data_IF_693169775420
#
_entry.id   IF_693169775420
#
_cell.length_a   1.000
_cell.length_b   1.000
_cell.length_c   1.000
_cell.angle_alpha   90.00
_cell.angle_beta   90.00
_cell.angle_gamma   90.00
#
_symmetry.space_group_name_H-M   'P 1'
#
loop_
_entity.id
_entity.type
_entity.pdbx_description
1 polymer ?
#
# COMPACT_ATOMS: atom_id res chain seq x y z
N UNK A 1 0.00 2.82 19.71
CA UNK A 1 0.52 2.14 18.17
C UNK A 1 1.87 1.82 17.92
N UNK A 2 1.95 0.89 17.98
CA UNK A 2 3.61 0.17 17.93
C UNK A 2 4.09 0.80 16.71
N UNK A 3 4.92 1.40 16.70
CA UNK A 3 6.12 1.90 15.15
C UNK A 3 6.09 0.79 14.56
N UNK A 4 6.42 0.85 13.26
CA UNK A 4 6.40 0.09 12.49
C UNK A 4 8.44 0.12 12.40
N UNK A 5 8.66 -1.03 12.66
CA UNK A 5 10.54 -0.93 12.32
C UNK A 5 11.14 -0.69 11.09
N UNK A 6 12.01 0.47 11.58
CA UNK A 6 12.53 0.99 10.09
C UNK A 6 13.33 0.13 9.22
N UNK A 7 13.84 -0.99 10.25
CA UNK A 7 14.11 -2.07 9.43
C UNK A 7 12.78 -3.04 8.71
N UNK A 8 12.13 -3.14 9.10
CA UNK A 8 11.01 -4.00 8.69
C UNK A 8 10.32 -3.41 7.65
N UNK A 9 10.37 -1.67 7.49
CA UNK A 9 10.20 -0.50 6.23
C UNK A 9 10.75 -1.17 5.21
N UNK A 10 12.37 -1.11 5.39
CA UNK A 10 13.68 -0.73 4.34
C UNK A 10 13.44 -2.13 3.58
N UNK A 11 13.31 -3.41 4.39
CA UNK A 11 13.61 -4.79 3.78
C UNK A 11 12.02 -4.97 3.08
N UNK A 12 11.16 -4.57 3.99
CA UNK A 12 9.57 -4.85 2.84
C UNK A 12 9.65 -4.79 1.58
N UNK A 13 8.81 -5.26 0.89
CA UNK A 13 8.87 -4.94 -0.99
C UNK A 13 8.20 -4.19 -1.17
N UNK A 14 8.57 -2.83 -1.92
CA UNK A 14 7.80 -1.83 -2.44
C UNK A 14 6.03 -2.64 -2.74
N UNK A 15 4.85 -2.32 -2.77
CA UNK A 15 3.69 -2.49 -2.99
C UNK A 15 3.14 -1.06 -3.98
N UNK A 16 2.43 -1.43 -5.39
CA UNK A 16 2.15 -0.68 -6.05
C UNK A 16 0.61 -0.25 -6.17
N UNK A 17 0.21 0.55 -5.95
CA UNK A 17 -1.35 1.18 -6.10
C UNK A 17 -1.48 1.85 -7.63
N UNK A 18 -2.33 0.96 -8.25
CA UNK A 18 -2.40 1.90 -9.19
C UNK A 18 -4.06 2.77 -9.58
N UNK A 19 -3.94 3.94 -9.21
CA UNK A 19 -5.20 5.09 -8.54
C UNK A 19 -5.87 5.42 -9.94
N UNK A 20 -6.84 5.79 -9.66
CA UNK A 20 -7.96 6.49 -10.76
C UNK A 20 -7.91 5.97 -12.22
N UNK A 21 -8.81 6.22 -12.70
CA UNK A 21 -9.07 6.28 -14.30
C UNK A 21 -7.78 6.00 -14.88
N UNK A 22 -6.90 6.84 -14.43
CA UNK A 22 -5.76 7.01 -15.41
C UNK A 22 -4.30 5.82 -14.73
N UNK A 23 -4.97 5.24 -13.28
CA UNK A 23 -3.91 3.92 -13.24
C UNK A 23 -2.71 4.90 -13.12
N UNK A 24 -2.37 5.50 -12.40
CA UNK A 24 -1.36 7.00 -11.72
C UNK A 24 -0.39 5.57 -10.82
N UNK A 25 0.65 5.15 -10.92
CA UNK A 25 1.28 4.23 -10.56
C UNK A 25 1.80 5.34 -9.07
N UNK A 26 1.56 4.90 -7.53
CA UNK A 26 1.90 5.08 -6.33
C UNK A 26 2.45 3.96 -5.94
N UNK A 27 4.08 4.13 -5.15
CA UNK A 27 4.16 2.97 -4.41
C UNK A 27 4.70 3.16 -2.76
N UNK A 28 4.47 1.95 -1.99
CA UNK A 28 4.46 2.37 -0.53
C UNK A 28 5.24 0.67 -0.11
N UNK A 29 5.76 0.81 1.18
CA UNK A 29 6.70 -0.21 1.21
C UNK A 29 5.57 -0.92 2.20
N UNK A 30 5.69 -2.74 1.97
CA UNK A 30 3.94 -3.81 1.85
C UNK A 30 3.74 -3.42 3.92
N UNK A 31 5.22 -3.42 4.20
CA UNK A 31 4.85 -3.45 6.25
C UNK A 31 4.12 -2.14 6.54
N UNK A 32 4.52 -0.81 5.98
CA UNK A 32 3.42 0.33 6.31
C UNK A 32 1.98 0.01 5.79
N UNK A 33 1.67 -0.86 4.62
CA UNK A 33 0.65 -0.98 3.97
C UNK A 33 -0.22 -1.60 5.49
N UNK A 34 0.46 -2.75 5.33
CA UNK A 34 0.04 -3.92 6.47
C UNK A 34 -0.27 -3.58 7.56
N UNK A 35 0.11 -2.15 8.03
CA UNK A 35 0.10 -1.97 9.09
C UNK A 35 -1.55 -0.86 9.67
N UNK A 36 -2.04 -0.53 7.94
CA UNK A 36 -2.84 0.54 8.89
C UNK A 36 -4.38 -0.39 8.91
N UNK A 37 -4.04 -1.28 8.25
CA UNK A 37 -5.65 -2.12 8.49
C UNK A 37 -5.15 -4.06 8.50
N UNK A 38 -6.10 -4.90 9.02
CA UNK A 38 -6.16 -6.44 9.14
C UNK A 38 -6.25 -6.43 7.34
N UNK A 39 -7.83 -5.96 6.78
CA UNK A 39 -7.91 -5.34 5.09
C UNK A 39 -6.68 -5.48 4.90
N UNK A 40 -5.77 -4.50 4.61
CA UNK A 40 -4.71 -4.19 3.64
C UNK A 40 -3.37 -5.23 4.26
N UNK A 41 -3.11 -5.75 5.29
CA UNK A 41 -2.26 -7.01 5.77
C UNK A 41 -2.76 -8.13 4.77
N UNK A 42 -3.96 -8.91 4.77
CA UNK A 42 -4.52 -9.28 4.28
C UNK A 42 -4.23 -9.00 2.46
N UNK A 43 -4.17 -7.70 2.26
CA UNK A 43 -4.61 -7.34 0.30
C UNK A 43 -2.46 -7.98 -0.03
N UNK A 44 -1.55 -7.43 1.19
CA UNK A 44 -0.61 -7.08 0.66
C UNK A 44 0.22 -8.53 0.84
N UNK A 45 -0.24 -8.97 2.05
CA UNK A 45 0.69 -10.60 2.66
C UNK A 45 -0.28 -11.85 1.90
N UNK A 46 -1.52 -11.26 1.97
CA UNK A 46 -2.35 -12.81 1.54
C UNK A 46 -2.05 -13.83 0.40
N UNK A 47 -3.27 -14.54 -0.38
CA UNK A 47 -3.15 -15.43 -1.46
C UNK A 47 -3.63 -14.80 -2.52
N UNK A 48 -4.14 -13.48 -2.59
CA UNK A 48 -5.10 -13.14 -3.60
C UNK A 48 -3.79 -12.87 -4.69
N UNK A 49 -4.21 -12.58 -6.02
CA UNK A 49 -4.18 -11.88 -7.09
C UNK A 49 -2.98 -10.90 -6.42
N UNK A 50 -3.50 -9.24 -6.50
CA UNK A 50 -3.15 -8.94 -5.46
C UNK A 50 -1.23 -8.66 -5.15
N UNK A 51 -1.69 -9.68 -3.90
CA UNK A 51 -0.62 -10.25 -2.86
C UNK A 51 0.79 -10.79 -4.12
N UNK A 52 0.24 -11.00 -4.95
CA UNK A 52 1.45 -12.05 -5.72
C UNK A 52 2.15 -10.92 -7.06
N UNK A 53 1.01 -9.87 -7.85
CA UNK A 53 1.56 -8.90 -8.62
C UNK A 53 1.73 -7.94 -7.97
N UNK A 54 2.40 -7.70 -6.29
CA UNK A 54 2.23 -6.95 -5.86
C UNK A 54 1.62 -5.06 -6.50
N UNK A 55 0.53 -5.45 -6.60
CA UNK A 55 -0.11 -4.53 -7.18
C UNK A 55 -1.64 -4.54 -6.74
N UNK A 56 -2.10 -3.20 -6.51
CA UNK A 56 -3.46 -3.06 -6.76
C UNK A 56 -3.86 -2.28 -8.10
N UNK A 57 -4.94 -2.08 -8.52
CA UNK A 57 -5.83 -1.12 -9.13
C UNK A 57 -7.26 -1.13 -8.55
N UNK A 58 -7.39 0.28 -7.87
CA UNK A 58 -8.50 1.31 -7.63
C UNK A 58 -8.57 2.29 -8.04
N UNK A 59 -9.40 2.13 -9.18
CA UNK A 59 -10.27 3.01 -10.32
C UNK A 59 -10.94 3.79 -9.85
N UNK A 60 -11.70 3.87 -8.67
CA UNK A 60 -12.83 4.69 -8.04
C UNK A 60 -11.92 5.57 -7.02
N UNK A 61 -10.69 4.86 -6.41
CA UNK A 61 -9.76 5.92 -5.91
C UNK A 61 -9.70 7.58 -5.92
N UNK A 62 -9.79 8.59 -5.47
CA UNK A 62 -9.35 9.81 -6.04
C UNK A 62 -7.98 10.37 -6.06
N UNK A 63 -7.14 10.37 -6.96
CA UNK A 63 -5.90 10.54 -6.63
C UNK A 63 -5.17 11.09 -5.24
N UNK A 64 -6.29 12.81 -5.10
CA UNK A 64 -5.60 13.85 -4.01
C UNK A 64 -5.80 12.81 -3.21
N UNK A 65 -6.86 11.73 -2.90
CA UNK A 65 -7.17 11.53 -1.32
C UNK A 65 -6.64 9.96 -1.30
N UNK A 66 -6.00 9.18 -2.45
CA UNK A 66 -4.55 8.65 -2.27
C UNK A 66 -3.49 9.33 -1.58
N UNK A 67 -3.38 10.35 -2.44
CA UNK A 67 -2.18 11.45 -1.61
C UNK A 67 -1.97 11.42 -0.27
N UNK A 68 -3.17 12.06 0.33
CA UNK A 68 -2.92 12.44 1.50
C UNK A 68 -2.96 10.98 2.43
N UNK A 69 -3.22 9.74 2.07
CA UNK A 69 -2.65 8.46 2.24
C UNK A 69 -1.82 8.13 2.40
N UNK A 70 -1.25 8.32 1.10
CA UNK A 70 0.42 8.16 1.05
C UNK A 70 1.12 8.86 2.13
N UNK A 71 1.22 10.34 2.17
CA UNK A 71 1.58 10.80 3.27
C UNK A 71 1.40 10.31 4.37
N UNK A 72 0.39 10.46 4.99
CA UNK A 72 -0.05 9.99 6.19
C UNK A 72 0.67 8.07 6.86
N UNK A 73 0.95 7.23 5.71
CA UNK A 73 1.60 6.26 6.08
C UNK A 73 2.90 6.25 5.89
N UNK A 74 3.66 7.53 5.79
CA UNK A 74 5.13 7.69 5.73
C UNK A 74 5.91 8.92 7.16
N UNK A 75 4.93 9.48 7.68
CA UNK A 75 4.88 10.34 8.94
C UNK A 75 4.20 10.48 9.89
#
# INVERSE_FOLDING_TARGET
>A
MELVSNKAVATSKPFRFLIGPHQTEYTIHSSLVAHQSPALAAMVNGKSQESREYSVKWDDVDEMVFNSFWQFVYT
#
